data_IF_865448231873
#
_entry.id   IF_865448231873
#
_cell.length_a   1.000
_cell.length_b   1.000
_cell.length_c   1.000
_cell.angle_alpha   90.00
_cell.angle_beta   90.00
_cell.angle_gamma   90.00
#
_symmetry.space_group_name_H-M   'P 1'
#
loop_
_entity.id
_entity.type
_entity.pdbx_description
1 polymer ?
#
# COMPACT_ATOMS: atom_id res chain seq x y z
N UNK A 1 -7.06 -9.28 3.53
CA UNK A 1 -8.26 -8.95 3.15
C UNK A 1 -9.21 -8.06 3.57
N UNK A 2 -10.11 -7.09 2.64
CA UNK A 2 -10.35 -6.16 3.17
C UNK A 2 -11.36 -6.38 4.28
N UNK A 3 -11.86 -7.19 4.52
CA UNK A 3 -12.73 -7.45 5.76
C UNK A 3 -11.89 -7.26 7.19
N UNK A 4 -10.82 -8.27 7.40
CA UNK A 4 -9.99 -8.15 7.67
C UNK A 4 -9.38 -6.90 8.48
N UNK A 5 -9.01 -5.76 7.21
CA UNK A 5 -8.60 -4.31 7.95
C UNK A 5 -9.69 -3.64 8.23
N UNK A 6 -10.81 -3.45 7.67
CA UNK A 6 -12.35 -3.11 8.38
C UNK A 6 -12.07 -3.48 9.92
N UNK A 7 -12.57 -4.79 10.21
CA UNK A 7 -12.38 -5.31 11.42
C UNK A 7 -10.94 -4.32 12.83
N UNK A 8 -10.38 -4.94 12.12
CA UNK A 8 -8.70 -4.09 12.45
C UNK A 8 -9.05 -2.85 12.51
N UNK A 9 -9.28 -2.26 11.96
CA UNK A 9 -9.78 -0.68 11.93
C UNK A 9 -10.59 0.00 13.03
N UNK A 10 -11.95 -0.56 12.76
CA UNK A 10 -12.82 -0.55 13.96
C UNK A 10 -12.26 -0.93 14.78
N UNK A 11 -11.34 -2.15 15.35
CA UNK A 11 -10.75 -2.43 16.62
C UNK A 11 -10.31 -1.37 17.24
N UNK A 12 -9.17 -1.00 16.77
CA UNK A 12 -7.93 0.00 16.95
C UNK A 12 -8.73 1.41 17.42
N UNK A 13 -10.19 1.57 16.53
CA UNK A 13 -10.83 3.06 16.59
C UNK A 13 -11.42 2.82 18.26
N UNK A 14 -12.18 1.49 18.61
CA UNK A 14 -12.84 1.96 19.78
C UNK A 14 -11.68 1.30 21.14
N UNK A 15 -10.88 0.51 20.76
CA UNK A 15 -9.83 0.94 21.94
C UNK A 15 -8.96 1.82 22.29
N UNK A 16 -9.01 2.72 21.73
CA UNK A 16 -8.33 4.07 21.59
C UNK A 16 -8.84 5.09 20.98
N UNK A 17 -9.10 5.96 20.24
CA UNK A 17 -9.58 7.23 19.66
C UNK A 17 -11.30 7.28 20.40
N UNK A 18 -11.97 5.91 20.49
CA UNK A 18 -12.92 6.50 20.80
C UNK A 18 -13.80 6.92 22.46
N UNK A 19 -12.59 6.86 22.85
CA UNK A 19 -12.52 7.27 24.35
C UNK A 19 -13.61 6.81 25.65
N UNK A 20 -13.77 5.48 25.35
CA UNK A 20 -15.32 4.45 26.09
C UNK A 20 -14.69 4.36 27.62
N UNK A 21 -15.64 4.55 28.34
CA UNK A 21 -15.37 4.48 29.79
C UNK A 21 -16.51 3.57 30.66
N UNK A 22 -16.33 2.71 30.77
CA UNK A 22 -14.62 2.42 31.28
C UNK A 22 -14.07 1.56 29.75
N UNK A 23 -12.95 1.73 29.59
CA UNK A 23 -12.36 1.21 28.71
C UNK A 23 -12.15 0.01 28.40
N UNK A 24 -12.77 -0.90 27.35
CA UNK A 24 -12.89 -1.99 27.08
C UNK A 24 -11.38 -2.57 27.32
N UNK A 25 -11.70 -4.15 28.17
CA UNK A 25 -9.89 -4.98 28.77
C UNK A 25 -9.73 -5.52 26.82
N UNK A 26 -11.14 -5.64 25.97
CA UNK A 26 -10.79 -6.19 24.60
C UNK A 26 -11.92 -5.68 23.91
N UNK A 27 -11.21 -5.58 22.37
CA UNK A 27 -12.22 -5.00 21.32
C UNK A 27 -11.80 -5.53 19.97
N UNK A 28 -12.30 -6.38 19.84
CA UNK A 28 -11.85 -7.16 18.26
C UNK A 28 -13.06 -8.59 17.85
N UNK A 29 -12.47 -9.44 17.15
CA UNK A 29 -13.24 -10.84 16.56
C UNK A 29 -13.56 -11.57 17.88
N UNK A 30 -12.36 -11.88 18.98
CA UNK A 30 -12.90 -12.99 19.77
C UNK A 30 -13.59 -12.55 20.83
N UNK A 31 -14.73 -13.97 20.85
CA UNK A 31 -15.40 -13.81 22.24
C UNK A 31 -14.25 -14.03 23.22
N UNK A 32 -14.66 -13.54 24.56
CA UNK A 32 -14.20 -13.74 25.50
C UNK A 32 -14.73 -14.92 26.35
N UNK A 33 -14.04 -16.26 26.22
CA UNK A 33 -14.50 -17.34 26.51
C UNK A 33 -13.85 -17.47 28.21
N UNK A 34 -15.03 -17.54 29.03
CA UNK A 34 -14.72 -18.31 30.88
C UNK A 34 -14.11 -16.58 31.27
N UNK A 35 -13.36 -15.75 30.74
CA UNK A 35 -12.27 -15.25 31.41
C UNK A 35 -12.91 -14.11 32.12
N UNK A 36 -13.21 -13.46 33.02
CA UNK A 36 -13.94 -12.15 33.74
C UNK A 36 -12.63 -10.94 33.39
N UNK A 37 -11.56 -11.58 32.83
CA UNK A 37 -9.92 -10.26 32.91
C UNK A 37 -10.24 -9.95 31.29
N UNK A 38 -11.08 -10.07 30.72
CA UNK A 38 -11.26 -9.99 29.54
C UNK A 38 -12.37 -8.96 29.47
N UNK A 39 -13.51 -8.78 30.43
CA UNK A 39 -14.35 -8.17 30.00
C UNK A 39 -14.38 -6.64 31.36
N UNK A 40 -15.04 -5.23 30.73
CA UNK A 40 -15.60 -5.35 29.47
C UNK A 40 -14.75 -5.36 28.10
N UNK A 41 -15.93 -6.24 27.21
CA UNK A 41 -15.30 -6.47 26.29
C UNK A 41 -16.35 -6.28 24.63
N UNK A 42 -16.11 -5.80 23.73
CA UNK A 42 -16.40 -5.93 22.46
C UNK A 42 -16.10 -6.18 21.43
N UNK A 43 -16.85 -7.17 20.86
CA UNK A 43 -17.04 -8.51 19.91
C UNK A 43 -17.78 -7.86 18.38
N UNK A 44 -16.79 -7.94 17.72
CA UNK A 44 -16.89 -7.58 15.85
C UNK A 44 -17.24 -8.85 15.29
N UNK A 45 -18.36 -8.65 14.48
CA UNK A 45 -18.40 -10.02 13.50
C UNK A 45 -19.31 -9.22 12.03
N UNK A 46 -18.97 -9.62 11.24
CA UNK A 46 -19.71 -9.38 9.46
C UNK A 46 -20.29 -10.25 9.50
N UNK A 47 -22.29 -10.20 9.82
CA UNK A 47 -22.70 -11.46 9.41
C UNK A 47 -23.24 -11.47 7.96
N UNK A 48 -23.13 -9.84 7.20
CA UNK A 48 -22.98 -10.13 5.66
C UNK A 48 -22.08 -9.20 5.21
N UNK A 49 -21.58 -9.69 4.54
CA UNK A 49 -20.57 -8.33 3.33
C UNK A 49 -20.62 -8.96 2.21
N UNK A 50 -21.21 -7.81 1.36
CA UNK A 50 -21.02 -7.87 -0.15
C UNK A 50 -19.77 -6.39 -0.94
N UNK A 51 -18.64 -7.30 -1.39
CA UNK A 51 -17.48 -6.72 -2.25
C UNK A 51 -18.91 -6.12 -3.23
N UNK A 52 -18.43 -4.54 -3.65
CA UNK A 52 -18.85 -3.78 -4.94
C UNK A 52 -18.12 -4.18 -5.71
N UNK A 53 -18.26 -4.43 -6.66
CA UNK A 53 -17.11 -4.01 -8.00
C UNK A 53 -17.28 -2.70 -8.26
N UNK A 54 -16.47 -2.12 -8.71
CA UNK A 54 -16.20 -0.80 -8.68
C UNK A 54 -16.04 -0.76 -10.50
N UNK A 55 -17.17 -0.86 -11.57
CA UNK A 55 -17.23 -0.99 -12.68
C UNK A 55 -16.32 -1.38 -13.47
N UNK A 56 -15.58 -0.66 -14.49
CA UNK A 56 -15.36 -1.61 -16.08
C UNK A 56 -13.71 -0.69 -15.49
N UNK A 57 -12.67 -1.63 -14.90
CA UNK A 57 -11.84 -0.61 -14.34
C UNK A 57 -11.46 -1.05 -13.15
N UNK A 58 -11.97 -2.08 -12.46
CA UNK A 58 -11.77 -2.63 -11.01
C UNK A 58 -11.44 -1.87 -9.73
N UNK A 59 -11.76 -1.00 -9.94
CA UNK A 59 -11.18 0.49 -8.74
C UNK A 59 -9.73 0.92 -8.47
N UNK A 60 -9.10 0.91 -9.31
CA UNK A 60 -7.56 0.89 -9.51
C UNK A 60 -7.35 2.61 -9.95
N UNK A 61 -6.80 3.49 -9.30
CA UNK A 61 -6.38 5.02 -9.98
C UNK A 61 -4.69 4.93 -9.72
N UNK A 62 -4.38 5.26 -10.65
CA UNK A 62 -2.75 5.76 -10.46
C UNK A 62 -2.97 7.25 -9.50
N UNK A 63 -2.09 7.15 -8.61
CA UNK A 63 -1.91 8.48 -7.28
C UNK A 63 -0.66 8.56 -7.66
N UNK A 64 -0.80 9.91 -7.58
CA UNK A 64 0.70 10.56 -7.53
C UNK A 64 1.13 11.07 -6.02
N UNK A 65 2.61 11.27 -5.39
CA UNK A 65 2.66 11.36 -4.19
C UNK A 65 4.30 11.07 -3.89
N UNK A 66 4.11 10.74 -2.29
CA UNK A 66 5.70 9.62 -1.81
C UNK A 66 4.89 8.90 -1.41
N UNK A 67 5.38 7.49 -1.98
CA UNK A 67 4.61 6.33 -1.24
C UNK A 67 6.01 5.80 -0.72
N UNK A 68 5.98 5.53 0.63
CA UNK A 68 7.02 5.19 1.29
C UNK A 68 6.86 3.50 0.60
N UNK A 69 7.52 3.37 0.32
CA UNK A 69 8.34 1.70 0.08
C UNK A 69 9.57 1.11 0.45
N UNK A 70 9.24 -0.15 1.27
CA UNK A 70 10.35 -1.30 1.65
C UNK A 70 11.01 -2.09 1.10
N UNK A 71 12.13 -2.41 0.67
CA UNK A 71 12.32 -3.68 -0.54
C UNK A 71 13.59 -4.14 -0.14
N UNK A 72 13.74 -5.73 -0.19
CA UNK A 72 14.57 -6.85 0.35
C UNK A 72 14.84 -7.46 -0.72
N UNK A 73 16.20 -7.36 -1.03
CA UNK A 73 16.98 -8.53 -2.18
C UNK A 73 18.03 -9.15 -1.14
N UNK A 74 17.86 -10.24 -1.24
CA UNK A 74 18.75 -11.68 -1.16
C UNK A 74 19.91 -11.55 -2.05
N UNK A 75 21.10 -11.26 -1.59
CA UNK A 75 22.59 -11.46 -2.33
C UNK A 75 22.88 -12.65 -2.68
N UNK A 76 22.17 -13.64 -2.48
CA UNK A 76 22.42 -14.72 -2.93
C UNK A 76 21.14 -15.11 -4.24
N UNK A 77 20.24 -15.27 -4.17
CA UNK A 77 19.41 -15.09 -5.09
C UNK A 77 18.45 -14.05 -5.65
N UNK A 78 19.55 -13.30 -6.13
CA UNK A 78 18.45 -11.61 -6.47
C UNK A 78 17.98 -11.76 -7.10
N UNK A 79 16.49 -12.14 -7.31
CA UNK A 79 15.30 -12.27 -8.30
C UNK A 79 14.32 -12.02 -7.68
N UNK A 80 13.23 -10.99 -8.84
CA UNK A 80 11.79 -11.16 -8.15
C UNK A 80 11.38 -12.61 -8.40
N UNK A 81 10.64 -12.49 -7.25
CA UNK A 81 9.33 -13.63 -7.52
C UNK A 81 8.64 -13.84 -8.31
N UNK A 82 7.59 -12.38 -8.48
CA UNK A 82 6.48 -12.07 -9.74
C UNK A 82 7.23 -12.27 -10.49
N UNK A 83 8.82 -12.08 -11.09
CA UNK A 83 8.91 -11.82 -12.61
C UNK A 83 10.12 -12.75 -12.29
N UNK A 84 10.14 -14.38 -12.79
CA UNK A 84 11.24 -15.61 -12.56
C UNK A 84 11.93 -14.65 -13.86
N UNK A 85 13.45 -14.90 -13.57
CA UNK A 85 14.61 -14.92 -14.80
C UNK A 85 15.01 -13.56 -14.84
N UNK A 86 14.43 -12.37 -13.84
CA UNK A 86 14.98 -11.12 -13.78
C UNK A 86 16.33 -10.60 -12.66
N UNK A 87 17.46 -11.11 -13.02
CA UNK A 87 18.04 -10.42 -12.09
C UNK A 87 18.23 -9.42 -11.89
N UNK A 88 17.81 -8.79 -10.31
CA UNK A 88 18.49 -7.41 -9.93
C UNK A 88 19.49 -6.87 -9.79
N UNK A 89 20.43 -8.19 -9.37
CA UNK A 89 21.88 -7.63 -9.16
C UNK A 89 22.88 -7.66 -10.17
N UNK A 90 23.80 -7.17 -11.15
CA UNK A 90 24.34 -6.95 -12.21
C UNK A 90 25.61 -8.12 -11.75
N UNK A 91 25.89 -9.01 -12.67
CA UNK A 91 26.86 -10.02 -12.96
C UNK A 91 28.25 -9.75 -12.26
N UNK A 92 28.77 -8.62 -12.30
CA UNK A 92 30.13 -7.66 -11.38
C UNK A 92 29.74 -7.34 -9.98
N UNK A 93 28.20 -7.38 -9.37
CA UNK A 93 27.57 -6.79 -8.50
C UNK A 93 27.94 -5.78 -7.87
N UNK A 94 27.95 -4.86 -8.70
CA UNK A 94 28.05 -3.53 -8.29
C UNK A 94 26.98 -2.45 -8.79
N UNK A 95 26.11 -3.32 -9.50
CA UNK A 95 24.76 -2.34 -10.07
C UNK A 95 23.07 -3.34 -9.38
N UNK A 96 22.30 -2.72 -8.43
CA UNK A 96 21.15 -3.42 -8.09
C UNK A 96 19.46 -2.58 -8.79
N UNK A 97 19.26 -3.12 -9.36
CA UNK A 97 18.29 -2.57 -9.55
C UNK A 97 16.69 -2.98 -8.58
N UNK A 98 15.91 -1.77 -8.67
CA UNK A 98 14.65 -1.82 -7.33
C UNK A 98 13.94 -2.53 -7.82
N UNK A 99 12.81 -3.16 -7.06
CA UNK A 99 11.82 -3.35 -7.90
C UNK A 99 10.49 -2.52 -8.77
N UNK A 100 11.60 -1.21 -7.96
CA UNK A 100 10.43 0.61 -8.73
C UNK A 100 11.83 1.05 -9.19
N UNK A 101 11.02 1.94 -10.01
CA UNK A 101 12.00 3.11 -10.41
C UNK A 101 10.88 4.28 -10.17
N UNK A 102 10.94 5.38 -11.19
CA UNK A 102 10.36 7.01 -10.06
C UNK A 102 10.13 7.39 -9.24
N UNK A 103 11.59 7.18 -8.55
CA UNK A 103 11.81 7.78 -6.97
C UNK A 103 11.90 9.18 -6.94
N UNK A 104 11.08 9.74 -5.80
CA UNK A 104 10.81 11.13 -6.00
C UNK A 104 11.27 10.77 -4.10
N UNK A 105 11.58 12.65 -3.72
CA UNK A 105 11.86 12.84 -2.31
C UNK A 105 10.49 12.78 -1.67
N UNK A 106 10.92 12.42 -0.44
CA UNK A 106 9.65 12.40 0.76
C UNK A 106 8.95 13.44 0.94
N UNK A 107 8.73 14.36 0.56
CA UNK A 107 7.75 15.84 -0.21
C UNK A 107 7.17 15.57 -1.22
N UNK A 108 7.41 14.12 -2.12
CA UNK A 108 6.69 13.78 -3.06
C UNK A 108 7.49 14.65 -4.51
N UNK A 109 8.23 15.49 -4.24
CA UNK A 109 8.98 16.30 -5.55
C UNK A 109 10.01 15.56 -6.33
N UNK A 110 10.48 15.91 -7.62
CA UNK A 110 11.41 15.34 -8.73
C UNK A 110 12.79 15.97 -8.14
N UNK A 111 13.84 15.49 -8.12
CA UNK A 111 15.11 15.72 -8.17
C UNK A 111 16.00 15.17 -7.55
N UNK A 112 17.53 15.46 -7.31
CA UNK A 112 18.37 14.68 -6.73
C UNK A 112 17.57 14.10 -4.98
N UNK A 113 18.22 13.12 -4.79
CA UNK A 113 17.38 12.37 -3.40
C UNK A 113 18.56 12.66 -2.21
N UNK A 114 18.06 12.52 -1.29
CA UNK A 114 19.15 12.86 -0.27
C UNK A 114 19.02 11.29 1.07
N UNK A 115 19.03 11.34 2.04
CA UNK A 115 19.31 10.84 3.44
C UNK A 115 17.95 10.47 3.79
N UNK A 116 17.15 11.26 3.52
CA UNK A 116 15.86 11.16 4.17
C UNK A 116 14.62 10.59 3.05
N UNK A 117 15.38 10.76 1.98
CA UNK A 117 14.45 9.99 0.65
C UNK A 117 14.50 8.99 -0.02
N UNK A 118 16.30 8.64 0.57
CA UNK A 118 16.63 6.85 0.07
C UNK A 118 17.40 6.44 1.33
N UNK A 119 17.41 5.19 1.85
CA UNK A 119 18.23 4.65 2.84
C UNK A 119 18.30 2.91 2.17
N UNK A 120 19.40 2.98 1.87
CA UNK A 120 20.02 1.48 1.72
C UNK A 120 20.70 0.37 2.67
N UNK A 121 20.93 -0.34 3.56
CA UNK A 121 21.49 -1.52 4.45
C UNK A 121 21.69 -2.81 3.90
N UNK A 122 22.93 -2.86 3.91
CA UNK A 122 23.17 -4.33 3.81
C UNK A 122 23.59 -5.20 5.19
N UNK A 123 22.78 -5.97 5.34
CA UNK A 123 22.22 -6.68 6.92
C UNK A 123 21.95 -5.71 8.23
N UNK A 124 22.97 -5.39 9.27
CA UNK A 124 22.43 -4.45 9.74
C UNK A 124 23.58 -2.84 9.56
N UNK A 125 24.04 -2.99 8.46
CA UNK A 125 24.80 -1.63 8.30
C UNK A 125 24.43 -0.45 7.39
N UNK A 126 23.92 0.43 7.59
CA UNK A 126 23.72 1.53 6.59
C UNK A 126 24.53 1.82 5.46
N UNK A 127 24.31 2.01 4.46
CA UNK A 127 25.06 2.23 3.66
C UNK A 127 24.93 4.10 3.25
N UNK A 128 26.28 4.26 2.64
CA UNK A 128 26.26 5.79 2.45
C UNK A 128 26.00 6.21 1.39
N UNK A 129 24.86 7.36 0.99
CA UNK A 129 24.85 7.96 -0.31
C UNK A 129 25.65 9.01 -1.01
N UNK A 130 26.31 8.55 -1.45
CA UNK A 130 27.39 9.38 -2.53
C UNK A 130 27.09 9.41 -4.00
N UNK A 131 27.66 10.58 -4.68
CA UNK A 131 27.25 10.68 -5.96
C UNK A 131 28.55 9.93 -6.71
N UNK A 132 29.00 9.77 -6.04
CA UNK A 132 30.85 9.45 -6.81
C UNK A 132 31.29 7.95 -5.69
N UNK A 133 30.44 7.13 -5.71
CA UNK A 133 30.53 5.96 -4.93
C UNK A 133 31.72 5.08 -4.86
N UNK A 134 32.95 5.19 -4.13
CA UNK A 134 34.13 4.50 -4.13
C UNK A 134 34.61 3.73 -3.19
N UNK A 135 33.82 3.10 -2.04
CA UNK A 135 33.91 2.00 -1.20
C UNK A 135 32.78 0.91 -1.65
N UNK A 136 32.53 -0.04 -0.80
CA UNK A 136 31.34 -1.00 -1.02
C UNK A 136 30.54 -0.59 0.43
N UNK A 137 30.99 0.38 0.96
CA UNK A 137 29.92 0.93 2.05
C UNK A 137 29.79 1.85 1.52
N UNK A 138 29.67 2.42 -0.14
CA UNK A 138 28.58 3.74 -0.52
C UNK A 138 28.05 3.14 -1.99
N UNK A 139 27.25 4.04 -1.73
CA UNK A 139 25.80 3.86 -3.50
C UNK A 139 25.80 4.89 -3.64
N UNK A 140 25.20 5.29 -5.24
CA UNK A 140 24.70 6.54 -5.59
C UNK A 140 23.77 5.88 -6.29
N UNK A 141 22.90 6.62 -6.68
CA UNK A 141 21.06 6.35 -7.19
C UNK A 141 20.76 7.16 -8.72
N UNK A 142 20.22 6.48 -9.40
CA UNK A 142 19.63 6.91 -10.60
C UNK A 142 18.07 6.93 -10.37
N UNK A 143 17.29 7.80 -10.01
CA UNK A 143 15.89 8.31 -9.23
C UNK A 143 15.08 7.22 -10.40
N UNK A 144 15.30 7.97 -11.38
CA UNK A 144 14.25 7.28 -12.43
C UNK A 144 14.14 5.94 -12.98
N UNK A 145 15.57 5.18 -13.16
CA UNK A 145 15.39 4.09 -13.87
C UNK A 145 15.36 2.93 -12.50
N UNK A 146 15.41 3.69 -10.69
CA UNK A 146 15.26 3.00 -9.50
C UNK A 146 16.64 2.07 -9.72
N UNK A 147 17.87 2.24 -9.72
CA UNK A 147 18.81 1.69 -9.92
C UNK A 147 20.23 2.49 -8.99
N UNK A 148 20.85 1.34 -8.04
CA UNK A 148 22.12 1.92 -7.08
C UNK A 148 23.24 1.28 -7.94
N UNK A 149 24.34 1.98 -7.22
CA UNK A 149 25.69 2.17 -8.40
C UNK A 149 26.06 1.97 -6.80
N UNK A 150 26.81 1.02 -6.69
CA UNK A 150 27.69 0.46 -5.15
C UNK A 150 29.24 0.71 -5.58
N UNK A 151 30.14 1.29 -4.91
CA UNK A 151 31.18 1.33 -5.18
C UNK A 151 32.49 0.59 -5.44
N UNK A 152 32.08 -1.02 -5.13
CA UNK A 152 32.43 -2.57 -5.07
C UNK A 152 32.06 -3.44 -5.35
N UNK A 153 31.82 -4.26 -5.65
CA UNK A 153 30.98 -5.91 -5.71
C UNK A 153 30.71 -6.46 -4.56
N UNK A 154 29.20 -5.95 -4.26
CA UNK A 154 28.70 -6.81 -3.30
C UNK A 154 28.44 -8.49 -2.90
N UNK A 155 28.76 -8.81 -1.49
CA UNK A 155 29.17 -9.92 -0.94
C UNK A 155 28.17 -10.97 -1.97
N UNK A 156 29.14 -11.95 -2.12
CA UNK A 156 27.96 -13.45 -2.51
C UNK A 156 26.99 -13.52 -2.34
N UNK A 157 26.60 -13.21 -0.75
CA UNK A 157 25.55 -13.55 0.26
C UNK A 157 24.95 -12.56 1.25
N UNK A 158 23.78 -12.45 2.11
CA UNK A 158 23.07 -11.85 2.53
C UNK A 158 21.95 -10.68 1.84
N UNK A 159 21.69 -10.16 2.87
CA UNK A 159 20.28 -9.12 1.83
C UNK A 159 20.59 -7.66 1.68
N UNK A 160 20.46 -7.18 0.73
CA UNK A 160 19.52 -5.47 0.85
C UNK A 160 18.63 -4.84 0.77
N UNK A 161 18.38 -4.02 2.25
CA UNK A 161 17.26 -3.09 2.26
C UNK A 161 17.31 -2.17 2.25
N UNK A 162 16.61 -1.59 0.98
CA UNK A 162 16.35 -0.28 0.59
C UNK A 162 14.85 0.12 1.21
N UNK A 163 14.58 1.30 1.86
CA UNK A 163 13.62 1.98 1.86
C UNK A 163 13.42 3.63 0.93
N UNK A 164 12.37 3.80 0.62
CA UNK A 164 12.46 5.01 -0.48
C UNK A 164 10.72 5.44 -1.01
N UNK A 165 11.03 6.41 -1.36
CA UNK A 165 9.60 6.78 -1.57
C UNK A 165 9.26 6.91 -3.40
N UNK A 166 8.39 6.42 -3.93
CA UNK A 166 7.57 6.03 -5.07
C UNK A 166 7.05 7.19 -5.32
N UNK A 167 6.50 8.27 -6.91
CA UNK A 167 6.23 9.16 -7.02
C UNK A 167 4.70 8.77 -8.00
N UNK A 168 4.58 7.79 -8.35
CA UNK A 168 3.58 7.00 -8.51
C UNK A 168 2.68 5.55 -8.23
N UNK A 169 1.48 5.81 -7.99
CA UNK A 169 1.22 4.17 -7.63
C UNK A 169 0.19 3.50 -8.22
N UNK A 170 -0.41 2.28 -7.83
CA UNK A 170 -1.72 1.69 -8.39
C UNK A 170 -2.37 2.05 -6.75
N UNK A 171 -3.28 2.94 -6.82
CA UNK A 171 -4.63 2.44 -5.58
C UNK A 171 -5.44 1.99 -5.87
N UNK A 172 -5.72 0.56 -5.17
CA UNK A 172 -6.54 -0.63 -5.54
C UNK A 172 -7.88 0.00 -4.49
N UNK A 173 -8.92 0.46 -5.02
CA UNK A 173 -9.87 0.93 -3.78
C UNK A 173 -10.96 -0.74 -4.00
N UNK A 174 -10.90 -1.40 -2.75
CA UNK A 174 -12.33 -2.13 -2.62
C UNK A 174 -13.21 -1.61 -1.49
N UNK A 175 -14.51 -1.86 -2.36
CA UNK A 175 -15.74 -0.86 -1.26
C UNK A 175 -16.45 -2.45 -1.04
N UNK A 176 -16.78 -2.92 0.53
CA UNK A 176 -17.55 -3.02 1.29
C UNK A 176 -18.57 -2.54 1.64
N UNK A 177 -19.88 -3.47 1.54
CA UNK A 177 -21.34 -3.05 2.14
C UNK A 177 -21.38 -4.22 2.97
N UNK A 178 -22.28 -4.16 4.23
CA UNK A 178 -23.26 -4.96 4.58
C UNK A 178 -23.79 -4.49 5.79
N UNK A 179 -23.71 -5.95 6.90
CA UNK A 179 -23.87 -5.84 8.52
C UNK A 179 -22.91 -5.56 9.27
N UNK A 180 -22.61 -5.29 10.46
CA UNK A 180 -21.74 -5.30 11.36
C UNK A 180 -22.64 -5.51 12.26
N UNK A 181 -22.27 -6.87 13.26
CA UNK A 181 -22.99 -6.63 14.80
C UNK A 181 -21.82 -6.39 15.47
N UNK A 182 -22.05 -5.96 16.69
CA UNK A 182 -21.75 -5.32 17.65
C UNK A 182 -22.10 -6.06 19.19
N UNK A 183 -21.45 -7.04 19.84
CA UNK A 183 -21.64 -7.68 20.87
C UNK A 183 -21.26 -6.56 21.85
N UNK A 184 -21.74 -5.91 23.13
CA UNK A 184 -21.38 -5.70 24.09
C UNK A 184 -21.16 -6.21 25.24
N UNK A 185 -20.17 -6.55 26.03
CA UNK A 185 -20.37 -7.99 27.39
C UNK A 185 -19.37 -7.08 28.39
N UNK A 186 -20.30 -6.91 29.65
CA UNK A 186 -19.61 -6.87 30.95
C UNK A 186 -20.37 -7.78 31.91
N UNK A 187 -20.05 -8.03 33.12
CA UNK A 187 -20.60 -8.07 34.11
C UNK A 187 -21.66 -7.86 34.56
N UNK A 188 -21.75 -6.43 34.49
CA UNK A 188 -22.65 -5.25 35.01
C UNK A 188 -23.96 -4.86 33.87
N UNK A 189 -25.56 -5.74 34.33
CA UNK A 189 -26.07 -4.54 33.20
C UNK A 189 -26.09 -3.22 32.83
N UNK A 190 -25.78 -2.51 33.56
CA UNK A 190 -25.87 -1.32 33.81
C UNK A 190 -24.74 -0.63 32.81
N UNK A 191 -23.47 -1.57 33.28
CA UNK A 191 -22.36 -1.13 32.49
C UNK A 191 -22.12 -1.59 31.31
N UNK A 192 -22.63 -2.77 30.84
CA UNK A 192 -23.31 -3.30 29.61
C UNK A 192 -23.84 -2.22 28.64
N UNK A 193 -25.33 -1.29 29.03
CA UNK A 193 -26.06 -0.61 28.45
C UNK A 193 -25.13 0.82 28.01
N UNK A 194 -24.53 1.19 28.92
CA UNK A 194 -23.76 2.13 29.36
C UNK A 194 -22.35 2.58 28.02
N UNK A 195 -21.78 1.37 28.27
CA UNK A 195 -21.08 0.66 27.26
C UNK A 195 -21.50 0.97 25.46
N UNK A 196 -22.64 0.08 25.27
CA UNK A 196 -23.46 0.09 24.46
C UNK A 196 -23.56 1.33 23.98
N UNK A 197 -23.89 2.26 24.52
CA UNK A 197 -24.43 3.44 24.28
C UNK A 197 -23.41 4.29 24.07
N UNK A 198 -22.27 4.50 24.64
CA UNK A 198 -21.11 5.07 24.43
C UNK A 198 -20.28 4.73 22.86
N UNK A 199 -20.46 3.36 22.44
CA UNK A 199 -20.07 2.67 21.47
C UNK A 199 -21.10 3.10 20.05
N UNK A 200 -22.04 3.04 20.22
CA UNK A 200 -23.20 3.44 19.43
C UNK A 200 -23.28 5.17 18.89
N UNK A 201 -22.62 5.93 19.84
CA UNK A 201 -22.76 7.16 19.91
C UNK A 201 -21.18 7.27 18.99
N UNK A 202 -20.11 6.59 19.59
CA UNK A 202 -18.59 6.66 18.76
C UNK A 202 -18.63 6.37 17.25
N UNK A 203 -19.91 5.46 17.01
CA UNK A 203 -19.34 4.88 15.93
C UNK A 203 -20.20 5.88 14.75
N UNK A 204 -21.41 5.92 15.37
CA UNK A 204 -22.34 7.30 14.78
C UNK A 204 -21.78 8.50 14.67
N UNK A 205 -21.04 8.67 15.52
CA UNK A 205 -20.37 10.25 15.65
C UNK A 205 -19.41 10.32 14.36
N UNK A 206 -18.84 11.69 14.73
CA UNK A 206 -18.42 12.59 13.42
C UNK A 206 -16.89 11.95 13.62
N UNK A 207 -16.03 11.61 14.32
CA UNK A 207 -15.07 10.76 14.43
C UNK A 207 -15.13 9.05 13.82
N UNK A 208 -14.52 8.83 12.92
CA UNK A 208 -15.27 7.37 12.16
C UNK A 208 -13.08 7.16 11.86
N UNK A 209 -13.70 5.58 12.10
CA UNK A 209 -12.46 5.02 11.74
C UNK A 209 -11.82 4.97 10.23
N UNK A 210 -10.51 5.16 10.06
CA UNK A 210 -10.26 5.20 8.45
C UNK A 210 -10.95 3.82 7.75
N UNK A 211 -11.43 4.68 6.27
CA UNK A 211 -12.11 4.00 5.23
C UNK A 211 -13.81 3.46 5.16
N UNK A 212 -14.29 4.10 6.90
CA UNK A 212 -15.54 3.96 7.19
C UNK A 212 -16.04 5.12 6.48
N UNK A 213 -16.63 4.85 5.51
CA UNK A 213 -17.95 5.57 4.53
C UNK A 213 -19.04 6.58 5.30
N UNK A 214 -19.81 4.88 6.11
CA UNK A 214 -21.24 5.22 6.55
C UNK A 214 -21.08 3.61 7.62
N UNK A 215 -22.25 4.39 8.50
CA UNK A 215 -22.42 3.57 9.69
C UNK A 215 -23.63 3.74 10.18
N UNK A 216 -24.86 3.02 9.98
CA UNK A 216 -26.00 3.13 10.98
C UNK A 216 -26.34 2.21 11.66
N UNK A 217 -27.26 2.35 12.81
CA UNK A 217 -27.36 1.44 13.74
C UNK A 217 -29.07 0.85 12.43
N UNK A 218 -29.02 0.11 12.73
CA UNK A 218 -30.12 -0.85 12.23
C UNK A 218 -31.28 -1.53 13.31
N UNK A 219 -30.42 -2.02 14.11
CA UNK A 219 -31.21 -2.70 15.47
C UNK A 219 -30.04 -2.82 16.35
N UNK A 220 -30.94 -2.35 17.60
CA UNK A 220 -30.37 -2.61 18.52
C UNK A 220 -31.45 -3.43 20.07
N UNK A 221 -30.97 -4.32 20.58
CA UNK A 221 -30.83 -5.60 21.34
C UNK A 221 -31.83 -5.08 23.00
N UNK A 222 -32.18 -5.69 23.28
CA UNK A 222 -32.20 -5.59 24.91
C UNK A 222 -30.71 -6.30 25.37
N UNK A 223 -30.40 -5.29 26.83
CA UNK A 223 -29.51 -6.22 27.71
C UNK A 223 -29.99 -7.46 28.23
N UNK A 224 -29.02 -8.50 27.62
CA UNK A 224 -29.52 -10.29 27.89
C UNK A 224 -29.47 -10.82 29.57
N UNK A 225 -29.89 -11.53 29.73
CA UNK A 225 -29.69 -12.25 30.82
C UNK A 225 -28.06 -12.36 31.52
N UNK A 226 -27.52 -13.21 32.59
CA UNK A 226 -26.40 -13.05 32.65
C UNK A 226 -26.08 -14.82 31.77
N UNK A 227 -25.36 -14.76 31.21
CA UNK A 227 -24.44 -16.37 30.34
C UNK A 227 -23.48 -16.68 30.95
N UNK A 228 -23.84 -17.46 31.86
CA UNK A 228 -22.82 -18.63 32.39
C UNK A 228 -21.35 -18.92 30.97
N UNK A 229 -21.86 -19.41 30.07
CA UNK A 229 -20.88 -19.66 29.29
C UNK A 229 -20.11 -18.61 28.58
N UNK A 230 -20.28 -17.56 29.06
CA UNK A 230 -19.46 -16.17 29.32
C UNK A 230 -19.37 -15.82 30.72
N UNK A 231 -18.54 -16.31 31.55
CA UNK A 231 -17.84 -16.00 32.80
C UNK A 231 -18.97 -15.30 33.76
N UNK A 232 -20.22 -15.84 33.43
CA UNK A 232 -21.26 -14.78 33.83
C UNK A 232 -21.54 -13.26 33.40
N UNK A 233 -21.29 -12.95 32.15
CA UNK A 233 -21.02 -11.84 31.63
C UNK A 233 -22.82 -11.36 30.65
N UNK A 234 -23.64 -10.40 30.93
CA UNK A 234 -24.41 -9.90 30.10
C UNK A 234 -23.97 -9.65 28.85
N UNK A 235 -25.02 -9.18 27.77
CA UNK A 235 -24.68 -9.28 26.60
C UNK A 235 -25.52 -8.16 25.77
N UNK A 236 -25.53 -6.60 25.41
CA UNK A 236 -26.47 -6.18 24.34
C UNK A 236 -24.98 -6.16 22.74
N UNK A 237 -26.24 -6.30 21.77
CA UNK A 237 -25.66 -6.81 20.66
C UNK A 237 -26.46 -5.24 19.78
N UNK A 238 -26.10 -5.09 19.15
CA UNK A 238 -26.09 -4.04 18.26
C UNK A 238 -25.45 -4.48 16.44
N UNK A 239 -27.16 -3.99 15.74
CA UNK A 239 -26.59 -4.19 13.91
C UNK A 239 -26.22 -3.02 13.11
N UNK A 240 -25.53 -2.95 12.53
CA UNK A 240 -25.47 -2.02 11.88
C UNK A 240 -25.51 -2.00 10.09
N UNK A 241 -25.67 -1.25 9.35
CA UNK A 241 -25.43 -1.16 7.90
C UNK A 241 -23.74 -0.51 7.62
N UNK A 242 -23.43 -0.94 6.96
CA UNK A 242 -21.79 0.07 6.67
C UNK A 242 -21.76 -0.02 5.34
N UNK A 243 -21.07 0.96 4.96
CA UNK A 243 -20.52 0.95 3.87
C UNK A 243 -18.84 1.66 4.17
N UNK A 244 -18.00 0.69 3.67
CA UNK A 244 -16.24 1.13 3.99
C UNK A 244 -15.28 0.98 2.41
N UNK A 245 -14.29 1.75 2.39
CA UNK A 245 -13.48 1.67 1.14
C UNK A 245 -12.15 0.94 2.10
N UNK A 246 -11.47 0.19 1.64
CA UNK A 246 -10.15 -0.53 1.59
C UNK A 246 -9.32 -0.17 0.73
N UNK A 247 -8.79 0.79 1.08
CA UNK A 247 -7.50 1.53 0.06
C UNK A 247 -6.18 0.46 0.31
N UNK A 248 -5.77 -0.06 -0.99
CA UNK A 248 -4.34 -0.82 -0.96
C UNK A 248 -3.49 0.14 -2.20
N UNK A 249 -2.57 0.66 -1.08
CA UNK A 249 -1.70 1.09 -2.15
C UNK A 249 -0.55 0.19 -2.40
N UNK A 250 -0.39 -0.36 -3.64
CA UNK A 250 0.54 -0.98 -4.16
C UNK A 250 1.58 -0.19 -5.44
N UNK A 251 2.97 0.03 -4.97
CA UNK A 251 3.52 0.34 -6.08
C UNK A 251 3.22 -0.04 -7.15
N UNK A 252 3.51 0.40 -8.22
CA UNK A 252 2.80 0.42 -9.56
C UNK A 252 4.07 -0.81 -9.75
N UNK A 253 3.80 -2.20 -10.24
CA UNK A 253 4.57 -2.94 -10.46
C UNK A 253 5.36 -2.72 -11.52
N UNK A 254 6.10 -2.42 -11.62
CA UNK A 254 6.67 -1.67 -13.23
C UNK A 254 7.11 -3.51 -13.66
N UNK A 255 6.20 -3.15 -14.71
CA UNK A 255 6.08 -3.78 -15.89
C UNK A 255 8.12 -3.22 -16.18
N UNK A 256 8.60 -3.84 -15.82
CA UNK A 256 9.97 -3.37 -15.92
C UNK A 256 10.21 -2.80 -16.50
N UNK A 257 11.26 -1.16 -16.33
CA UNK A 257 11.21 -0.03 -17.77
C UNK A 257 11.01 -0.69 -18.98
N UNK A 258 9.62 -0.72 -19.89
CA UNK A 258 9.80 -1.02 -21.20
C UNK A 258 10.86 -0.35 -21.68
N UNK A 259 11.61 -0.92 -22.05
CA UNK A 259 13.17 -0.46 -22.66
C UNK A 259 12.63 1.26 -23.68
N UNK A 260 13.35 1.85 -23.25
CA UNK A 260 13.05 2.90 -23.88
C UNK A 260 13.64 2.66 -25.52
N UNK A 261 12.59 2.26 -26.45
CA UNK A 261 13.20 1.64 -27.38
C UNK A 261 13.48 3.15 -28.48
N UNK A 262 14.79 3.75 -28.60
CA UNK A 262 15.09 4.82 -29.76
C UNK A 262 14.21 4.63 -31.28
N UNK A 263 13.33 5.25 -31.46
CA UNK A 263 12.83 4.94 -32.60
C UNK A 263 13.26 5.75 -33.57
N UNK A 264 14.36 5.65 -34.40
CA UNK A 264 14.87 6.71 -35.78
C UNK A 264 13.85 6.28 -36.91
N UNK A 265 13.12 7.22 -37.25
CA UNK A 265 12.37 7.21 -38.28
C UNK A 265 13.24 8.19 -39.64
N UNK A 266 13.76 7.53 -40.61
CA UNK A 266 14.23 8.08 -41.96
C UNK A 266 12.95 8.18 -43.00
N UNK A 267 13.07 9.62 -42.76
CA UNK A 267 12.50 10.10 -44.20
C UNK A 267 12.96 10.56 -45.26
N UNK A 268 12.67 9.90 -46.51
CA UNK A 268 13.39 9.80 -47.51
C UNK A 268 12.63 11.19 -48.28
N UNK A 269 13.55 12.00 -48.55
CA UNK A 269 12.50 13.55 -48.98
C UNK A 269 13.13 13.68 -50.40
N UNK A 270 12.55 13.46 -51.84
CA UNK A 270 12.72 13.52 -52.74
C UNK A 270 12.83 15.33 -53.25
N UNK A 271 13.93 16.24 -53.63
CA UNK A 271 13.24 17.86 -54.10
C UNK A 271 13.73 17.79 -56.12
N UNK A 272 12.84 18.21 -56.13
CA UNK A 272 13.23 18.54 -57.79
C UNK A 272 14.04 20.06 -58.01
N UNK A 273 14.97 19.81 -58.05
CA UNK A 273 16.15 21.15 -58.20
C UNK A 273 15.17 21.80 -59.48
N UNK A 274 14.63 23.16 -59.55
CA UNK A 274 14.52 24.16 -60.40
C UNK A 274 15.09 24.29 -61.43
N UNK A 275 16.06 24.26 -61.13
CA UNK A 275 16.90 24.85 -62.45
C UNK A 275 17.94 23.90 -63.22
N UNK A 276 17.58 22.65 -62.79
CA UNK A 276 18.18 21.68 -63.87
C UNK A 276 17.34 20.46 -63.88
N UNK A 277 16.03 20.29 -63.66
CA UNK A 277 14.80 19.34 -63.33
C UNK A 277 15.66 18.10 -63.49
N UNK A 278 16.60 18.07 -62.24
CA UNK A 278 17.13 16.24 -61.44
C UNK A 278 16.44 16.47 -60.22
N UNK A 279 16.35 15.17 -59.81
CA UNK A 279 15.78 14.58 -58.57
C UNK A 279 16.89 14.49 -58.05
N UNK A 280 16.95 15.11 -56.92
CA UNK A 280 17.80 15.20 -55.66
C UNK A 280 17.41 14.29 -54.56
N UNK A 281 17.93 13.23 -54.23
CA UNK A 281 17.34 12.10 -53.16
C UNK A 281 17.87 12.34 -51.68
N UNK A 282 17.25 12.70 -50.90
CA UNK A 282 18.00 13.38 -49.18
C UNK A 282 17.59 12.29 -47.93
N UNK A 283 17.93 12.09 -47.35
CA UNK A 283 17.52 11.03 -46.11
C UNK A 283 17.82 11.85 -44.96
N UNK A 284 16.51 12.39 -44.14
CA UNK A 284 16.64 13.06 -43.04
C UNK A 284 16.39 12.20 -41.63
N UNK A 285 17.26 11.94 -40.55
CA UNK A 285 17.11 11.03 -39.52
C UNK A 285 16.51 11.89 -38.65
N UNK A 286 15.48 11.30 -38.13
CA UNK A 286 14.96 12.06 -36.92
C UNK A 286 14.70 10.78 -35.99
N UNK A 287 15.06 10.94 -34.17
CA UNK A 287 15.67 10.34 -33.51
C UNK A 287 14.80 10.49 -32.10
N UNK A 288 13.49 9.72 -31.82
CA UNK A 288 12.31 10.44 -30.98
C UNK A 288 12.24 8.92 -30.11
N UNK A 289 12.72 9.62 -28.71
CA UNK A 289 12.24 8.81 -27.45
C UNK A 289 10.89 8.91 -27.17
N UNK A 290 10.35 7.45 -27.61
CA UNK A 290 8.96 7.06 -27.25
C UNK A 290 8.84 6.16 -25.94
N UNK A 291 8.40 6.97 -24.87
CA UNK A 291 7.49 6.37 -23.79
C UNK A 291 5.83 5.56 -24.24
N UNK A 292 5.95 4.47 -24.27
CA UNK A 292 4.49 3.81 -24.97
C UNK A 292 4.15 3.19 -23.84
N UNK A 293 2.20 3.66 -23.97
CA UNK A 293 1.68 3.01 -22.88
C UNK A 293 1.25 2.29 -23.49
N UNK A 294 0.67 0.97 -23.14
CA UNK A 294 0.01 -0.67 -23.71
C UNK A 294 -1.73 0.25 -23.56
N UNK A 295 -1.79 0.33 -24.76
CA UNK A 295 -3.57 0.65 -25.32
C UNK A 295 -3.92 0.82 -26.24
N UNK A 296 -3.32 0.54 -27.67
CA UNK A 296 -3.21 0.29 -29.20
C UNK A 296 -2.52 -0.28 -30.12
N UNK A 297 -3.39 -1.38 -29.49
CA UNK A 297 -2.95 -2.31 -29.78
C UNK A 297 -4.29 -3.47 -30.43
#
# INVERSE_FOLDING_TARGET
MAETAMLTALSAFLAGPAGLSPAPAMAGVIDPVNDAQDLPALVLDLPSVTRLELGLGGGVETVEGALAVESTVSLTNPTLAEVPGLDLLSADRTRLTLPHGGLVRADGTTGPLGTADIQVRRGNQTLTLSAEPGTQAEYAVDPIAGRLTFGAAQPASGTIRASYFVGAWEREVIRLEGTLRLTVLDGSGTDVATLSDQTIAALTGESRPAGLRRIALVRLGAVGPENPARAGARAREAEFSFAYDHIADRPLSAGGVIARVPITSALRRASLDPDTGVVVEDTVHDTQTFVGHEGDA
#
